data_IF_484643777505
#
_entry.id   IF_484643777505
#
_cell.length_a   1.000
_cell.length_b   1.000
_cell.length_c   1.000
_cell.angle_alpha   90.00
_cell.angle_beta   90.00
_cell.angle_gamma   90.00
#
_symmetry.space_group_name_H-M   'P 1'
#
loop_
_entity.id
_entity.type
_entity.pdbx_description
1 polymer ?
#
# COMPACT_ATOMS: atom_id res chain seq x y z
N UNK A 1 -32.13 11.32 -19.43
CA UNK A 1 -31.01 12.59 -19.70
C UNK A 1 -29.90 11.66 -19.87
N UNK A 2 -29.44 12.52 -21.24
CA UNK A 2 -28.28 12.36 -21.88
C UNK A 2 -27.02 12.08 -21.22
N UNK A 3 -25.70 11.85 -21.35
CA UNK A 3 -24.57 11.65 -21.06
C UNK A 3 -23.88 13.44 -20.77
N UNK A 4 -24.79 14.45 -21.87
CA UNK A 4 -24.31 15.41 -22.03
C UNK A 4 -24.81 16.74 -20.76
N UNK A 5 -25.85 16.30 -20.54
CA UNK A 5 -26.77 17.27 -19.29
C UNK A 5 -26.62 17.05 -18.05
N UNK A 6 -25.75 16.12 -17.88
CA UNK A 6 -25.71 15.33 -16.49
C UNK A 6 -23.95 15.99 -16.28
N UNK A 7 -23.21 16.07 -17.21
CA UNK A 7 -21.87 16.31 -17.20
C UNK A 7 -21.66 18.40 -16.91
N UNK A 8 -23.09 18.65 -17.79
CA UNK A 8 -23.33 20.07 -17.35
C UNK A 8 -23.67 20.51 -16.05
N UNK A 9 -24.76 19.80 -15.41
CA UNK A 9 -25.38 19.89 -13.97
C UNK A 9 -24.01 19.74 -13.44
N UNK A 10 -23.21 18.69 -13.14
CA UNK A 10 -21.98 18.21 -12.54
C UNK A 10 -20.86 19.55 -12.56
N UNK A 11 -20.79 19.94 -13.92
CA UNK A 11 -19.68 20.83 -14.25
C UNK A 11 -20.19 22.37 -13.53
N UNK A 12 -21.09 22.52 -13.60
CA UNK A 12 -22.13 23.80 -12.81
C UNK A 12 -22.52 23.89 -11.62
N UNK A 13 -22.82 22.33 -10.94
CA UNK A 13 -22.74 22.53 -9.49
C UNK A 13 -21.04 22.50 -8.62
N UNK A 14 -19.75 21.81 -9.57
CA UNK A 14 -18.78 22.16 -8.81
C UNK A 14 -18.10 23.94 -9.49
N UNK A 15 -18.70 24.23 -9.79
CA UNK A 15 -18.25 25.90 -9.62
C UNK A 15 -19.60 26.97 -9.19
N UNK A 16 -19.07 27.41 -8.55
CA UNK A 16 -20.37 28.38 -8.08
C UNK A 16 -19.90 29.73 -8.29
N UNK A 17 -20.18 30.88 -9.53
CA UNK A 17 -19.58 31.72 -9.80
C UNK A 17 -19.27 32.12 -11.07
N UNK A 18 -19.26 33.25 -11.97
CA UNK A 18 -18.62 33.69 -12.76
C UNK A 18 -17.27 32.83 -13.43
N UNK A 19 -17.37 31.85 -14.72
CA UNK A 19 -15.94 31.24 -14.74
C UNK A 19 -14.62 31.33 -14.64
N UNK A 20 -13.67 31.09 -14.24
CA UNK A 20 -12.46 31.71 -14.22
C UNK A 20 -11.79 32.19 -15.27
N UNK A 21 -11.20 32.69 -15.20
CA UNK A 21 -10.58 33.40 -16.51
C UNK A 21 -9.40 32.68 -16.96
N UNK A 22 -9.60 31.26 -15.93
CA UNK A 22 -7.90 30.18 -16.67
C UNK A 22 -8.59 29.41 -17.64
N UNK A 23 -7.38 28.82 -18.15
CA UNK A 23 -7.41 27.76 -19.10
C UNK A 23 -8.04 26.44 -18.23
N UNK A 24 -8.84 26.18 -18.68
CA UNK A 24 -9.83 24.33 -18.72
C UNK A 24 -9.79 24.08 -19.49
N UNK A 25 -9.00 22.64 -18.87
CA UNK A 25 -9.04 21.36 -19.84
C UNK A 25 -10.06 20.21 -19.79
N UNK A 26 -10.83 20.07 -20.90
CA UNK A 26 -12.06 18.88 -20.21
C UNK A 26 -11.98 17.83 -21.27
N UNK A 27 -12.06 16.91 -21.03
CA UNK A 27 -11.93 15.59 -21.86
C UNK A 27 -13.34 15.12 -21.93
N UNK A 28 -14.00 15.32 -23.16
CA UNK A 28 -15.20 15.04 -23.37
C UNK A 28 -15.61 14.33 -24.70
N UNK A 29 -16.35 13.56 -24.68
CA UNK A 29 -16.55 12.77 -26.32
C UNK A 29 -16.84 13.84 -27.33
N UNK A 30 -16.80 13.65 -28.31
CA UNK A 30 -17.29 14.70 -29.19
C UNK A 30 -18.52 15.46 -29.77
N UNK A 31 -19.63 14.46 -29.68
CA UNK A 31 -20.74 15.36 -29.16
C UNK A 31 -21.48 16.05 -28.16
N UNK A 32 -20.25 16.34 -27.48
CA UNK A 32 -21.12 16.82 -25.96
C UNK A 32 -20.40 18.06 -25.30
N UNK A 33 -19.94 18.91 -26.78
CA UNK A 33 -19.94 20.26 -26.07
C UNK A 33 -20.70 21.25 -26.30
N UNK A 34 -21.15 22.07 -24.98
CA UNK A 34 -21.85 23.19 -24.75
C UNK A 34 -21.91 24.02 -25.39
N UNK A 35 -22.93 24.80 -25.41
CA UNK A 35 -23.04 26.02 -26.15
C UNK A 35 -22.81 27.09 -24.67
N UNK A 36 -21.90 28.04 -25.03
CA UNK A 36 -21.54 29.28 -24.35
C UNK A 36 -20.12 28.97 -23.90
N UNK A 37 -19.81 27.63 -23.77
CA UNK A 37 -18.06 27.53 -23.38
C UNK A 37 -17.08 27.67 -24.30
N UNK A 38 -17.07 29.16 -25.20
CA UNK A 38 -16.28 29.12 -26.14
C UNK A 38 -14.48 29.60 -25.46
N UNK A 39 -14.71 30.12 -24.03
CA UNK A 39 -13.68 30.15 -23.76
C UNK A 39 -12.94 29.49 -22.56
N UNK A 40 -13.62 27.81 -23.16
CA UNK A 40 -12.65 26.57 -22.12
C UNK A 40 -11.97 25.81 -23.37
N UNK A 41 -10.75 24.95 -22.91
CA UNK A 41 -10.25 24.24 -23.48
C UNK A 41 -10.88 22.89 -23.40
N UNK A 42 -11.51 22.47 -24.37
CA UNK A 42 -12.11 21.37 -24.54
C UNK A 42 -11.31 19.85 -25.64
N UNK A 43 -10.85 19.41 -24.61
CA UNK A 43 -9.79 18.66 -24.97
C UNK A 43 -10.78 17.08 -25.73
N UNK A 44 -11.00 16.93 -26.65
CA UNK A 44 -11.41 15.65 -27.61
C UNK A 44 -10.83 14.87 -27.10
N UNK A 45 -10.93 13.40 -26.47
CA UNK A 45 -10.14 12.19 -26.63
C UNK A 45 -11.39 11.06 -27.04
N UNK A 46 -10.63 10.45 -28.39
CA UNK A 46 -12.00 9.03 -28.71
C UNK A 46 -12.47 8.51 -27.48
N UNK A 47 -13.65 7.49 -27.64
CA UNK A 47 -13.97 6.91 -26.62
C UNK A 47 -13.07 5.69 -26.67
N UNK A 48 -12.84 4.99 -27.87
CA UNK A 48 -11.89 3.75 -27.90
C UNK A 48 -10.36 4.12 -27.28
N UNK A 49 -10.16 5.16 -27.10
CA UNK A 49 -8.56 5.30 -26.59
C UNK A 49 -8.83 5.07 -25.67
N UNK A 50 -7.48 4.09 -25.19
CA UNK A 50 -7.14 3.91 -23.70
C UNK A 50 -6.15 5.11 -22.96
N UNK A 51 -7.02 4.40 -21.78
CA UNK A 51 -6.29 5.25 -20.40
C UNK A 51 -5.01 5.54 -20.59
N UNK A 52 -4.15 4.90 -21.42
CA UNK A 52 -2.44 5.64 -21.62
C UNK A 52 -2.67 6.74 -22.98
N UNK A 53 -3.34 6.56 -23.93
CA UNK A 53 -3.42 7.87 -24.65
C UNK A 53 -4.28 8.96 -24.15
N UNK A 54 -5.24 8.85 -23.72
CA UNK A 54 -6.02 9.90 -22.37
C UNK A 54 -5.11 10.72 -21.83
N UNK A 55 -4.46 9.98 -20.85
CA UNK A 55 -3.39 10.73 -20.03
C UNK A 55 -2.50 11.19 -20.45
N UNK A 56 -1.74 11.21 -21.61
CA UNK A 56 -0.61 11.18 -22.13
C UNK A 56 -1.20 12.98 -23.20
N UNK A 57 -2.65 12.71 -23.65
CA UNK A 57 -3.27 14.03 -23.98
C UNK A 57 -3.44 14.89 -23.19
N UNK A 58 -3.66 15.07 -22.04
CA UNK A 58 -3.72 15.26 -20.54
C UNK A 58 -2.52 16.10 -20.50
N UNK A 59 -1.61 15.52 -20.21
CA UNK A 59 -0.12 15.95 -19.88
C UNK A 59 0.39 16.62 -20.97
N UNK A 60 0.27 16.57 -22.43
CA UNK A 60 0.73 17.38 -23.13
C UNK A 60 0.17 18.69 -23.55
N UNK A 61 -1.17 18.73 -22.64
CA UNK A 61 -2.15 19.81 -22.97
C UNK A 61 -1.87 20.86 -21.66
N UNK A 62 -1.43 20.16 -20.49
CA UNK A 62 -1.27 20.91 -18.98
C UNK A 62 -0.05 21.65 -19.45
N UNK A 63 1.13 21.26 -19.89
CA UNK A 63 2.42 21.07 -19.78
C UNK A 63 2.16 22.43 -20.79
N UNK A 64 2.14 22.31 -22.34
CA UNK A 64 1.77 23.26 -23.24
C UNK A 64 1.14 24.90 -22.59
N UNK A 65 -0.37 24.72 -21.64
CA UNK A 65 -0.68 25.80 -21.46
C UNK A 65 -0.28 26.32 -19.61
N UNK A 66 0.74 25.81 -19.38
CA UNK A 66 1.75 26.47 -18.45
C UNK A 66 2.41 27.81 -18.49
N UNK A 67 3.07 27.44 -20.17
CA UNK A 67 3.62 28.45 -20.41
C UNK A 67 3.29 30.10 -20.85
N UNK A 68 1.64 29.73 -20.36
CA UNK A 68 0.54 31.39 -20.21
C UNK A 68 0.37 32.03 -18.22
N UNK A 69 1.01 30.88 -17.66
CA UNK A 69 1.27 31.13 -16.12
C UNK A 69 -0.11 31.41 -15.38
N UNK A 70 -0.83 30.97 -16.39
CA UNK A 70 -2.86 30.60 -15.83
C UNK A 70 -2.39 29.62 -14.86
N UNK A 71 -3.68 29.51 -13.94
CA UNK A 71 -4.11 28.13 -12.97
C UNK A 71 -4.76 27.59 -14.28
N UNK A 72 -4.60 25.96 -14.31
CA UNK A 72 -4.89 25.24 -14.68
C UNK A 72 -6.26 24.27 -13.90
N UNK A 73 -7.35 24.05 -15.22
CA UNK A 73 -7.98 22.99 -13.83
C UNK A 73 -8.66 21.90 -15.07
N UNK A 74 -8.66 20.81 -14.56
CA UNK A 74 -8.51 19.72 -15.13
C UNK A 74 -9.80 18.77 -14.38
N UNK A 75 -10.92 18.64 -15.61
CA UNK A 75 -11.82 17.75 -15.05
C UNK A 75 -12.19 16.59 -16.52
N UNK A 76 -12.17 15.53 -15.46
CA UNK A 76 -12.31 14.09 -16.17
C UNK A 76 -13.35 13.30 -14.77
N UNK A 77 -14.26 12.22 -15.57
CA UNK A 77 -14.07 11.01 -15.06
C UNK A 77 -13.32 9.82 -14.71
N UNK A 78 -12.56 10.07 -15.50
CA UNK A 78 -11.62 8.77 -15.26
C UNK A 78 -10.48 9.13 -14.60
N UNK A 79 -10.42 8.41 -13.49
CA UNK A 79 -9.48 8.11 -12.57
C UNK A 79 -8.31 8.41 -12.55
N UNK A 80 -7.48 7.55 -13.80
CA UNK A 80 -6.13 7.47 -13.96
C UNK A 80 -5.90 9.21 -14.84
N UNK A 81 -6.52 10.11 -15.10
CA UNK A 81 -6.58 11.25 -15.54
C UNK A 81 -6.44 12.64 -14.20
N UNK A 82 -6.87 12.08 -12.99
CA UNK A 82 -6.55 12.47 -11.21
C UNK A 82 -4.66 12.32 -11.23
N UNK A 83 -4.32 10.91 -11.54
CA UNK A 83 -3.03 10.67 -10.76
C UNK A 83 -2.28 11.96 -11.85
N UNK A 84 -2.39 12.17 -13.08
CA UNK A 84 -1.96 12.89 -13.89
C UNK A 84 -2.17 14.55 -13.63
N UNK A 85 -2.64 15.10 -13.01
CA UNK A 85 -2.94 16.12 -12.80
C UNK A 85 -2.27 16.34 -11.52
N UNK A 86 -2.17 15.02 -10.81
CA UNK A 86 -1.98 15.75 -9.47
C UNK A 86 -0.40 15.49 -9.79
N UNK A 87 0.37 14.71 -10.29
CA UNK A 87 1.35 14.76 -10.68
C UNK A 87 1.86 16.15 -11.12
N UNK A 88 1.00 16.74 -12.42
CA UNK A 88 1.53 17.97 -12.34
C UNK A 88 1.29 18.95 -11.81
N UNK A 89 0.46 19.01 -11.18
CA UNK A 89 0.71 20.13 -9.87
C UNK A 89 1.94 19.82 -8.90
N UNK A 90 2.27 18.69 -8.52
CA UNK A 90 3.46 18.45 -7.70
C UNK A 90 4.74 18.70 -8.49
N UNK A 91 4.71 18.41 -9.61
CA UNK A 91 5.73 18.63 -10.43
C UNK A 91 6.20 20.18 -10.93
N UNK A 92 5.30 21.08 -10.76
CA UNK A 92 4.90 22.21 -11.38
C UNK A 92 5.10 23.50 -10.12
N UNK A 93 5.26 22.99 -8.43
CA UNK A 93 4.79 23.52 -7.11
C UNK A 93 3.02 24.14 -7.81
N UNK A 94 2.44 23.77 -7.97
CA UNK A 94 0.53 24.45 -7.40
C UNK A 94 0.15 24.92 -9.15
N UNK A 95 -0.96 25.28 -8.78
CA UNK A 95 -1.28 25.39 -10.18
C UNK A 95 -2.62 24.43 -11.09
N UNK A 96 -1.97 23.45 -10.82
CA UNK A 96 -3.01 22.30 -11.45
C UNK A 96 -4.06 22.01 -10.44
N UNK A 97 -5.69 22.23 -10.79
CA UNK A 97 -6.73 21.77 -9.71
C UNK A 97 -7.14 20.46 -10.67
N UNK A 98 -7.05 19.34 -9.94
CA UNK A 98 -8.36 18.21 -10.44
C UNK A 98 -9.85 18.43 -9.85
N UNK A 99 -10.58 18.22 -10.93
CA UNK A 99 -12.03 18.10 -10.77
C UNK A 99 -12.59 16.86 -11.01
N UNK A 100 -12.95 15.91 -10.35
CA UNK A 100 -13.87 14.61 -10.54
C UNK A 100 -15.26 14.69 -10.77
N UNK A 101 -15.27 14.71 -12.22
CA UNK A 101 -16.86 14.78 -12.72
C UNK A 101 -17.94 13.65 -12.39
N UNK A 102 -17.37 12.67 -12.22
CA UNK A 102 -18.12 11.72 -11.56
C UNK A 102 -19.15 11.70 -9.86
N UNK A 103 -18.01 13.32 -9.32
CA UNK A 103 -18.97 13.15 -7.87
C UNK A 103 -20.29 14.11 -8.05
N UNK A 104 -20.55 14.27 -9.33
CA UNK A 104 -21.49 14.95 -9.49
C UNK A 104 -22.60 14.53 -10.40
N UNK A 105 -21.99 13.63 -11.25
CA UNK A 105 -22.64 12.76 -12.25
C UNK A 105 -24.19 12.01 -11.17
N UNK A 106 -25.46 12.60 -11.91
CA UNK A 106 -26.60 11.78 -11.35
C UNK A 106 -26.33 10.37 -11.37
N UNK A 107 -26.76 9.83 -10.36
CA UNK A 107 -26.47 8.42 -10.00
C UNK A 107 -27.28 7.61 -10.91
N UNK A 108 -26.14 7.00 -11.89
CA UNK A 108 -26.06 6.37 -13.53
C UNK A 108 -27.84 5.32 -13.18
N UNK A 109 -28.75 5.79 -14.00
CA UNK A 109 -30.05 5.13 -13.89
C UNK A 109 -29.71 4.00 -13.26
N UNK A 110 -30.07 3.97 -11.62
CA UNK A 110 -29.44 2.82 -10.71
C UNK A 110 -29.91 1.79 -11.38
N UNK A 111 -28.98 0.80 -12.02
CA UNK A 111 -29.30 -0.96 -12.19
C UNK A 111 -29.50 -1.44 -10.38
N UNK A 112 -31.43 -1.17 -10.36
CA UNK A 112 -31.59 -1.51 -8.92
C UNK A 112 -30.71 -1.88 -7.97
N UNK A 113 -30.11 -1.30 -6.97
CA UNK A 113 -29.26 -1.45 -6.00
C UNK A 113 -29.75 -3.32 -5.81
N UNK A 114 -28.23 -3.85 -6.08
CA UNK A 114 -28.42 -5.48 -6.04
C UNK A 114 -29.16 -5.82 -4.43
N UNK A 115 -30.35 -6.69 -5.05
CA UNK A 115 -31.04 -7.26 -3.76
C UNK A 115 -30.35 -8.17 -3.06
N UNK A 116 -30.37 -8.18 -1.80
CA UNK A 116 -29.30 -9.41 -0.71
C UNK A 116 -30.29 -10.87 -1.04
N UNK A 117 -29.45 -11.44 -1.31
CA UNK A 117 -29.98 -12.89 -1.58
C UNK A 117 -30.07 -13.67 -0.38
N UNK A 118 -31.29 -13.66 0.28
CA UNK A 118 -31.73 -14.60 1.52
C UNK A 118 -31.43 -16.58 0.97
N UNK A 119 -31.16 -16.73 -0.07
CA UNK A 119 -30.42 -18.16 0.05
C UNK A 119 -29.66 -18.68 0.62
N UNK A 120 -28.78 -17.68 -0.05
CA UNK A 120 -26.62 -17.72 -0.03
C UNK A 120 -26.73 -17.36 1.35
N UNK A 121 -26.92 -16.24 2.44
CA UNK A 121 -27.24 -16.05 3.54
C UNK A 121 -28.40 -15.39 4.25
N UNK A 122 -29.36 -15.28 5.39
CA UNK A 122 -30.14 -14.72 5.94
C UNK A 122 -29.76 -13.34 6.02
N UNK A 123 -30.53 -12.39 5.67
CA UNK A 123 -30.24 -10.72 6.10
C UNK A 123 -30.04 -10.62 7.65
N UNK A 124 -30.97 -11.24 8.70
CA UNK A 124 -30.46 -10.94 9.76
C UNK A 124 -28.84 -11.85 10.69
N UNK A 125 -28.42 -12.68 9.58
CA UNK A 125 -26.95 -13.66 9.92
C UNK A 125 -26.09 -12.39 9.49
N UNK A 126 -26.32 -11.92 8.41
CA UNK A 126 -25.50 -11.73 7.40
C UNK A 126 -24.95 -9.86 8.36
N UNK A 127 -25.69 -9.28 8.79
CA UNK A 127 -25.68 -7.92 9.67
C UNK A 127 -25.19 -8.42 11.03
N UNK A 128 -25.73 -9.53 11.97
CA UNK A 128 -25.11 -10.47 13.17
C UNK A 128 -24.07 -10.06 13.28
N UNK A 129 -23.34 -10.77 11.67
CA UNK A 129 -21.94 -10.89 11.48
C UNK A 129 -20.86 -9.80 11.58
N UNK A 130 -21.68 -9.01 10.40
CA UNK A 130 -21.26 -7.73 10.75
C UNK A 130 -20.96 -7.08 11.27
N UNK A 131 -22.26 -6.88 12.50
CA UNK A 131 -21.95 -6.31 14.25
C UNK A 131 -20.99 -6.99 15.13
N UNK A 132 -21.17 -8.25 14.73
CA UNK A 132 -20.14 -8.66 15.81
C UNK A 132 -18.62 -8.71 15.41
N UNK A 133 -18.27 -8.35 14.18
CA UNK A 133 -17.07 -8.35 13.32
C UNK A 133 -16.26 -6.75 13.67
N UNK A 134 -17.40 -6.02 13.66
CA UNK A 134 -16.56 -4.51 13.61
C UNK A 134 -16.66 -4.18 15.82
N UNK A 135 -17.29 -5.01 16.70
CA UNK A 135 -17.58 -4.44 17.81
C UNK A 135 -16.24 -6.03 18.68
N UNK A 136 -15.41 -6.44 17.60
CA UNK A 136 -14.38 -7.31 18.57
C UNK A 136 -13.20 -6.40 17.72
N UNK A 137 -13.43 -5.96 16.64
CA UNK A 137 -12.44 -5.16 15.76
C UNK A 137 -12.45 -3.72 16.89
N UNK A 138 -11.43 -2.83 16.43
CA UNK A 138 -11.82 -0.85 16.74
C UNK A 138 -12.72 -0.80 16.76
N UNK A 139 -13.14 0.44 17.70
CA UNK A 139 -13.97 1.08 17.88
C UNK A 139 -15.05 1.67 16.24
N UNK A 140 -13.77 1.97 15.62
CA UNK A 140 -14.33 1.94 13.60
C UNK A 140 -13.45 1.54 12.75
N UNK A 141 -13.65 1.15 11.92
CA UNK A 141 -13.44 0.09 11.02
C UNK A 141 -13.80 0.63 9.21
N UNK A 142 -12.69 1.17 8.65
CA UNK A 142 -12.76 1.47 7.16
C UNK A 142 -12.84 0.41 6.41
N UNK A 143 -14.20 1.29 5.89
CA UNK A 143 -15.17 0.23 4.44
C UNK A 143 -14.13 -0.82 3.81
N UNK A 144 -13.02 -0.62 3.29
CA UNK A 144 -12.10 -1.52 2.97
C UNK A 144 -11.73 -3.09 3.39
N UNK A 145 -11.32 -2.36 4.50
CA UNK A 145 -10.94 -3.04 5.65
C UNK A 145 -12.12 -4.67 6.35
N UNK A 146 -13.02 -3.59 6.11
CA UNK A 146 -14.23 -4.68 6.73
C UNK A 146 -14.65 -6.13 5.75
N UNK A 147 -14.13 -6.44 4.83
CA UNK A 147 -13.96 -7.81 3.94
C UNK A 147 -13.39 -8.80 4.03
N UNK A 148 -12.29 -8.21 4.59
CA UNK A 148 -10.67 -8.86 5.45
C UNK A 148 -11.37 -9.38 6.39
N UNK A 149 -12.00 -8.48 8.08
CA UNK A 149 -12.29 -8.62 8.80
C UNK A 149 -13.32 -10.03 8.85
N UNK A 150 -14.33 -9.77 8.16
CA UNK A 150 -15.55 -10.29 7.60
C UNK A 150 -15.24 -12.15 7.19
N UNK A 151 -14.21 -12.36 6.19
CA UNK A 151 -13.84 -13.38 6.04
C UNK A 151 -12.58 -14.02 6.78
N UNK A 152 -12.33 -13.26 7.50
CA UNK A 152 -11.38 -13.97 8.79
C UNK A 152 -12.77 -14.48 9.88
N UNK A 153 -13.75 -13.97 10.15
CA UNK A 153 -14.66 -14.56 11.10
C UNK A 153 -15.17 -15.60 10.09
N UNK A 154 -15.93 -15.47 8.83
CA UNK A 154 -16.91 -16.23 8.72
C UNK A 154 -16.24 -16.83 7.12
N UNK A 155 -15.27 -17.61 6.36
CA UNK A 155 -15.26 -17.97 5.21
C UNK A 155 -15.78 -17.73 3.76
N UNK A 156 -17.36 -18.10 4.34
CA UNK A 156 -18.27 -17.37 2.93
C UNK A 156 -18.53 -15.65 2.69
N UNK A 157 -17.71 -15.18 3.27
CA UNK A 157 -17.61 -13.59 2.78
C UNK A 157 -16.14 -13.02 2.16
N UNK A 158 -15.45 -14.51 2.22
CA UNK A 158 -13.91 -14.39 1.04
C UNK A 158 -14.80 -14.14 -0.29
N UNK A 159 -14.13 -13.01 -0.73
CA UNK A 159 -14.37 -12.83 -2.48
C UNK A 159 -14.00 -13.79 -3.15
N UNK A 160 -15.10 -14.51 -3.87
CA UNK A 160 -14.60 -15.76 -4.65
C UNK A 160 -15.23 -15.37 -6.51
N UNK A 161 -14.43 -15.33 -7.24
CA UNK A 161 -15.17 -14.94 -8.43
C UNK A 161 -16.62 -15.74 -8.97
N UNK A 162 -17.23 -14.91 -9.64
CA UNK A 162 -18.67 -15.98 -10.10
C UNK A 162 -19.87 -16.44 -8.65
N UNK A 163 -19.39 -15.83 -7.58
CA UNK A 163 -19.68 -15.90 -6.62
C UNK A 163 -20.95 -14.64 -5.67
N UNK A 164 -21.49 -15.00 -4.97
CA UNK A 164 -22.17 -13.54 -4.42
C UNK A 164 -21.44 -12.73 -4.28
N UNK A 165 -20.25 -12.98 -3.16
CA UNK A 165 -20.07 -11.73 -2.38
C UNK A 165 -18.82 -11.30 -3.59
N UNK A 166 -18.72 -11.79 -4.89
CA UNK A 166 -17.99 -11.14 -5.47
C UNK A 166 -18.48 -10.02 -6.43
N UNK A 167 -19.93 -9.66 -6.41
CA UNK A 167 -20.70 -8.69 -7.14
C UNK A 167 -19.97 -7.45 -6.78
N UNK A 168 -20.36 -6.42 -7.51
CA UNK A 168 -20.08 -4.77 -7.58
C UNK A 168 -20.81 -4.61 -6.49
N UNK A 169 -20.58 -4.06 -5.20
CA UNK A 169 -21.11 -2.83 -4.27
C UNK A 169 -21.62 -3.94 -2.87
N UNK A 170 -21.25 -5.39 -3.09
CA UNK A 170 -21.36 -6.00 -1.88
C UNK A 170 -21.50 -5.76 -0.48
N UNK A 171 -20.23 -4.68 -0.39
CA UNK A 171 -19.70 -5.20 0.92
C UNK A 171 -20.67 -3.81 1.43
N UNK A 172 -20.89 -2.33 0.61
CA UNK A 172 -22.49 -1.70 0.58
C UNK A 172 -23.66 -2.07 1.05
N UNK A 173 -24.04 -2.90 0.25
CA UNK A 173 -25.27 -3.90 0.28
C UNK A 173 -25.05 -4.12 1.94
N UNK A 174 -24.36 -5.13 2.48
CA UNK A 174 -24.20 -5.82 3.56
C UNK A 174 -24.29 -4.24 4.77
N UNK A 175 -23.50 -3.40 4.24
CA UNK A 175 -23.20 -1.91 5.37
C UNK A 175 -24.71 -1.47 5.22
N UNK A 176 -25.01 -0.89 4.41
CA UNK A 176 -26.63 -0.92 4.08
C UNK A 176 -27.76 -1.02 4.83
N UNK A 177 -27.63 -2.62 4.87
CA UNK A 177 -28.71 -3.43 5.79
C UNK A 177 -28.26 -3.25 7.32
N UNK A 178 -27.29 -2.91 7.51
CA UNK A 178 -27.42 -3.01 9.02
C UNK A 178 -27.36 -1.34 9.44
N UNK A 179 -27.43 -0.30 8.60
CA UNK A 179 -27.74 1.02 8.86
C UNK A 179 -29.07 1.08 8.74
N UNK A 180 -29.91 0.34 8.21
CA UNK A 180 -31.43 0.87 8.43
C UNK A 180 -32.01 0.24 9.22
N UNK A 181 -31.28 -0.84 10.08
CA UNK A 181 -31.44 -1.66 10.91
C UNK A 181 -30.97 -0.70 12.56
N UNK A 182 -30.19 0.79 12.26
CA UNK A 182 -29.80 1.75 13.22
C UNK A 182 -28.30 0.75 14.04
N UNK A 183 -27.85 -0.04 13.27
CA UNK A 183 -26.87 -0.73 14.19
C UNK A 183 -25.20 -0.54 13.98
N UNK A 184 -25.47 0.34 12.95
CA UNK A 184 -24.05 1.05 12.20
C UNK A 184 -24.26 1.98 12.01
N UNK A 185 -23.31 3.06 11.84
CA UNK A 185 -23.20 4.26 11.21
C UNK A 185 -22.44 4.44 10.42
N UNK A 186 -22.24 5.06 9.11
CA UNK A 186 -21.07 5.76 8.51
C UNK A 186 -20.57 7.40 8.86
N UNK A 187 -19.51 7.13 8.87
CA UNK A 187 -18.70 8.51 9.07
C UNK A 187 -17.87 8.96 8.03
N UNK A 188 -17.82 9.74 7.81
CA UNK A 188 -17.29 10.23 5.82
C UNK A 188 -15.60 10.51 6.83
N UNK A 189 -15.07 10.52 5.87
CA UNK A 189 -13.63 11.10 6.14
C UNK A 189 -13.44 12.59 5.91
N UNK A 190 -12.62 12.82 6.21
CA UNK A 190 -12.52 14.61 6.62
C UNK A 190 -11.88 15.38 5.33
N UNK A 191 -11.23 14.49 4.40
CA UNK A 191 -10.19 15.24 3.92
C UNK A 191 -9.83 14.03 2.34
N UNK A 192 -11.59 14.10 1.69
CA UNK A 192 -11.16 13.94 0.19
C UNK A 192 -10.66 11.69 0.08
N UNK A 193 -10.50 11.18 0.85
CA UNK A 193 -10.67 9.95 1.42
C UNK A 193 -12.06 9.11 0.71
N UNK A 194 -11.93 8.40 -0.14
CA UNK A 194 -13.53 7.97 -0.53
C UNK A 194 -13.50 6.74 0.21
N UNK A 195 -12.94 6.71 1.60
CA UNK A 195 -13.05 4.95 1.88
C UNK A 195 -13.72 5.32 3.72
N UNK A 196 -14.74 5.35 3.69
CA UNK A 196 -15.47 5.92 4.91
C UNK A 196 -15.17 4.87 6.33
N UNK A 197 -15.49 5.04 7.27
CA UNK A 197 -15.28 4.52 8.39
C UNK A 197 -16.89 3.67 8.58
N UNK A 198 -16.74 2.64 9.31
CA UNK A 198 -18.21 2.40 9.90
C UNK A 198 -17.52 1.60 11.33
N UNK A 199 -19.16 2.58 11.96
CA UNK A 199 -18.82 2.56 14.02
C UNK A 199 -20.45 1.77 14.08
N UNK A 200 -20.36 0.96 15.49
CA UNK A 200 -21.37 0.89 15.72
C UNK A 200 -21.77 1.89 16.55
N UNK A 201 -23.32 1.97 16.28
CA UNK A 201 -23.75 2.52 17.30
C UNK A 201 -24.11 2.18 18.74
N UNK A 202 -25.27 3.03 19.66
CA UNK A 202 -25.03 2.36 20.91
C UNK A 202 -26.42 0.93 20.89
N UNK A 203 -27.45 1.09 20.33
CA UNK A 203 -27.63 -0.61 19.89
C UNK A 203 -27.15 -1.20 18.88
N UNK A 204 -25.42 -0.80 18.60
CA UNK A 204 -25.06 -2.36 17.47
C UNK A 204 -24.42 -2.64 18.68
N UNK A 205 -23.86 -1.75 19.63
CA UNK A 205 -22.96 -2.16 20.90
C UNK A 205 -23.87 -3.14 21.95
N UNK A 206 -25.20 -2.70 22.29
CA UNK A 206 -26.11 -3.42 22.87
C UNK A 206 -25.73 -5.30 22.44
N UNK A 207 -26.08 -5.14 21.19
CA UNK A 207 -25.97 -6.53 20.77
C UNK A 207 -24.86 -7.58 20.77
N UNK A 208 -23.55 -6.61 20.69
CA UNK A 208 -22.18 -7.51 21.59
C UNK A 208 -21.93 -7.71 22.92
N UNK A 209 -22.73 -7.02 23.65
CA UNK A 209 -22.21 -6.86 25.00
C UNK A 209 -22.99 -8.12 25.51
N UNK A 210 -22.07 -9.19 26.20
CA UNK A 210 -22.50 -10.12 27.11
C UNK A 210 -23.64 -10.38 27.71
N UNK A 211 -24.80 -10.92 27.12
CA UNK A 211 -25.76 -10.71 28.44
C UNK A 211 -25.62 -10.84 29.76
N UNK A 212 -25.35 -9.78 30.39
CA UNK A 212 -25.32 -9.32 31.99
C UNK A 212 -25.75 -10.74 32.46
N UNK A 213 -24.61 -11.62 33.25
CA UNK A 213 -24.53 -12.69 33.91
C UNK A 213 -26.16 -12.59 34.56
N UNK A 214 -27.24 -13.70 34.34
CA UNK A 214 -28.34 -14.05 35.29
C UNK A 214 -27.84 -13.77 36.65
N UNK A 215 -28.33 -13.31 37.16
CA UNK A 215 -27.64 -13.23 38.93
C UNK A 215 -27.84 -14.16 39.67
N UNK A 216 -26.88 -15.55 39.52
CA UNK A 216 -26.75 -16.95 40.13
C UNK A 216 -27.64 -16.59 41.26
N UNK A 217 -27.86 -17.49 42.29
CA UNK A 217 -28.26 -17.61 43.61
C UNK A 217 -27.00 -17.75 44.62
N UNK A 218 -27.28 -17.68 45.90
CA UNK A 218 -25.91 -17.63 46.73
C UNK A 218 -25.55 -18.79 46.80
N UNK A 219 -23.78 -19.06 46.84
CA UNK A 219 -23.05 -20.26 46.77
C UNK A 219 -22.99 -20.97 48.36
N UNK A 220 -23.58 -22.62 48.21
CA UNK A 220 -22.07 -23.32 49.08
C UNK A 220 -21.46 -23.57 49.29
N UNK A 221 -20.83 -23.55 49.95
CA UNK A 221 -19.04 -24.10 49.37
C UNK A 221 -18.71 -25.46 49.69
N UNK A 222 -17.58 -25.64 48.82
CA UNK A 222 -16.48 -26.75 49.02
C UNK A 222 -16.33 -27.57 48.20
N UNK A 223 -15.26 -27.95 46.95
CA UNK A 223 -14.60 -28.76 46.40
C UNK A 223 -13.86 -28.54 45.62
N UNK A 224 -12.67 -29.07 45.69
CA UNK A 224 -11.48 -28.45 45.32
C UNK A 224 -11.32 -28.74 43.63
N UNK A 225 -10.28 -28.64 42.47
CA UNK A 225 -9.34 -28.77 41.68
C UNK A 225 -10.83 -28.52 40.07
N UNK A 226 -10.55 -27.15 39.48
CA UNK A 226 -10.48 -27.17 37.92
C UNK A 226 -9.83 -26.25 38.10
N UNK A 227 -8.43 -27.07 36.57
CA UNK A 227 -7.69 -25.83 36.16
C UNK A 227 -7.98 -24.96 35.57
N UNK A 228 -7.23 -23.78 36.12
CA UNK A 228 -7.74 -22.08 35.51
C UNK A 228 -6.68 -22.19 33.43
N UNK A 229 -7.79 -22.98 32.83
CA UNK A 229 -7.50 -21.84 31.95
C UNK A 229 -7.40 -20.65 31.49
N UNK A 230 -6.55 -20.10 31.58
CA UNK A 230 -6.04 -19.03 31.25
C UNK A 230 -7.09 -18.72 29.57
N UNK A 231 -7.31 -17.36 29.68
CA UNK A 231 -8.41 -17.15 28.81
C UNK A 231 -7.46 -16.31 28.42
N UNK A 232 -7.32 -17.37 26.81
CA UNK A 232 -6.16 -17.13 25.40
C UNK A 232 -7.03 -15.55 24.87
N UNK A 233 -6.66 -14.73 25.30
CA UNK A 233 -7.61 -13.30 24.55
C UNK A 233 -6.80 -13.68 22.74
N UNK A 234 -7.87 -13.61 21.83
CA UNK A 234 -7.53 -14.04 20.27
C UNK A 234 -6.48 -13.27 19.86
N UNK A 235 -5.39 -12.95 19.81
CA UNK A 235 -5.20 -12.04 19.06
C UNK A 235 -5.09 -12.38 17.44
N UNK A 236 -5.72 -11.32 16.61
CA UNK A 236 -5.74 -11.41 15.20
C UNK A 236 -4.65 -12.09 14.95
N UNK A 237 -4.89 -13.18 13.49
CA UNK A 237 -4.18 -13.95 12.95
C UNK A 237 -3.28 -12.85 12.23
N UNK A 238 -1.71 -12.29 12.47
CA UNK A 238 -1.01 -11.24 12.20
C UNK A 238 -0.81 -11.15 10.51
N UNK A 239 -0.91 -10.23 10.51
CA UNK A 239 -0.67 -10.25 8.52
C UNK A 239 0.58 -10.93 8.15
N UNK A 240 0.78 -11.35 6.88
CA UNK A 240 2.40 -12.04 6.46
C UNK A 240 2.97 -10.22 6.91
N UNK A 241 2.60 -9.53 6.13
CA UNK A 241 4.11 -8.06 6.15
C UNK A 241 3.93 -7.69 7.99
N UNK A 242 3.05 -8.38 8.57
CA UNK A 242 3.56 -7.46 10.12
C UNK A 242 4.31 -8.67 10.72
N UNK A 243 4.42 -10.10 10.31
CA UNK A 243 5.66 -11.34 10.89
C UNK A 243 6.61 -10.74 10.13
N UNK A 244 6.63 -10.43 8.30
CA UNK A 244 8.68 -10.20 7.82
C UNK A 244 8.59 -8.54 8.78
N UNK A 245 7.59 -7.57 9.15
CA UNK A 245 8.36 -6.56 9.87
C UNK A 245 8.71 -7.47 11.18
N UNK A 246 8.27 -7.90 12.05
CA UNK A 246 8.34 -8.59 13.55
C UNK A 246 10.19 -8.74 13.08
N UNK A 247 9.87 -10.13 12.11
CA UNK A 247 11.51 -10.62 12.25
C UNK A 247 12.25 -9.94 12.10
N UNK A 248 12.43 -8.58 10.99
CA UNK A 248 13.27 -8.07 10.83
C UNK A 248 13.80 -6.80 11.90
N UNK A 249 12.75 -6.26 12.39
CA UNK A 249 13.06 -5.80 14.00
C UNK A 249 13.56 -6.14 14.97
N UNK A 250 13.27 -7.41 15.16
CA UNK A 250 13.50 -8.41 16.22
C UNK A 250 15.01 -8.94 16.27
N UNK A 251 15.64 -8.86 14.81
CA UNK A 251 17.01 -8.77 14.21
C UNK A 251 17.81 -7.62 14.29
N UNK A 252 17.59 -6.18 14.12
CA UNK A 252 17.74 -4.92 13.83
C UNK A 252 18.17 -4.64 12.57
N UNK A 253 17.62 -6.00 11.24
CA UNK A 253 17.39 -5.75 10.29
C UNK A 253 16.35 -4.41 9.49
N UNK A 254 15.36 -3.79 10.42
CA UNK A 254 14.58 -2.71 10.04
C UNK A 254 14.09 -2.66 11.28
N UNK A 255 12.77 -1.65 11.35
CA UNK A 255 11.98 -1.09 10.30
C UNK A 255 12.69 0.42 9.29
N UNK A 256 13.26 0.19 8.40
CA UNK A 256 13.45 1.50 7.87
C UNK A 256 13.11 1.82 6.33
N UNK A 257 12.11 1.05 6.34
CA UNK A 257 11.79 0.91 4.82
C UNK A 257 11.64 2.18 4.12
N UNK A 258 11.45 3.29 4.97
CA UNK A 258 10.73 4.21 4.07
C UNK A 258 12.18 5.42 3.79
N UNK A 259 13.45 5.23 4.95
CA UNK A 259 14.57 5.85 4.64
C UNK A 259 15.79 5.23 3.99
N UNK A 260 15.66 3.92 3.83
CA UNK A 260 16.58 2.86 3.16
C UNK A 260 16.57 3.48 1.87
N UNK A 261 15.80 3.29 1.15
CA UNK A 261 15.81 4.09 -0.28
C UNK A 261 16.22 5.31 -0.69
N UNK A 262 16.25 6.28 0.70
CA UNK A 262 16.93 7.54 0.72
C UNK A 262 18.18 7.48 0.63
N UNK A 263 18.67 7.19 1.32
CA UNK A 263 20.21 6.63 1.90
C UNK A 263 21.07 5.78 0.67
N UNK A 264 20.10 4.74 0.46
CA UNK A 264 20.71 4.07 -1.05
C UNK A 264 20.73 5.33 -2.03
N UNK A 265 20.22 6.55 -2.44
CA UNK A 265 20.21 7.29 -3.52
C UNK A 265 21.36 8.07 -2.74
N UNK A 266 21.75 8.24 -1.44
CA UNK A 266 23.01 9.06 -1.45
C UNK A 266 24.11 8.43 -1.25
N UNK A 267 24.11 7.30 -1.20
CA UNK A 267 25.47 6.28 -1.16
C UNK A 267 25.68 6.91 -2.76
N UNK A 268 25.02 5.94 -3.80
CA UNK A 268 24.89 6.36 -5.17
C UNK A 268 25.23 7.78 -5.64
N UNK A 269 24.95 8.85 -5.53
CA UNK A 269 25.57 10.53 -5.04
C UNK A 269 26.91 10.67 -5.35
N UNK A 270 27.31 10.09 -3.24
CA UNK A 270 28.53 10.18 -3.10
C UNK A 270 29.52 9.29 -3.73
N UNK A 271 29.54 8.09 -4.16
CA UNK A 271 30.21 7.61 -5.00
C UNK A 271 30.41 8.04 -6.36
N UNK A 272 29.95 8.27 -6.81
CA UNK A 272 30.10 9.71 -7.79
C UNK A 272 30.88 10.45 -7.98
N UNK A 273 30.80 11.14 -6.49
CA UNK A 273 31.34 12.11 -6.27
C UNK A 273 33.20 12.07 -6.07
N UNK A 274 33.32 11.42 -5.05
CA UNK A 274 34.44 10.84 -4.53
C UNK A 274 34.53 9.62 -3.90
N UNK A 275 36.31 9.07 -4.16
CA UNK A 275 35.91 8.11 -3.44
C UNK A 275 36.18 7.94 -1.74
N UNK A 276 35.77 7.24 -0.83
CA UNK A 276 35.97 7.17 0.55
C UNK A 276 35.70 5.98 0.87
N UNK A 277 36.50 6.15 1.92
CA UNK A 277 36.10 4.40 3.03
C UNK A 277 34.52 4.39 3.30
N UNK A 278 34.65 2.47 3.17
CA UNK A 278 33.07 2.12 3.36
C UNK A 278 32.31 2.73 4.46
N UNK A 279 32.71 2.86 5.84
CA UNK A 279 32.25 3.00 6.70
C UNK A 279 31.71 4.68 6.28
N UNK A 280 33.03 5.55 6.15
CA UNK A 280 32.92 6.97 5.51
C UNK A 280 31.88 7.13 4.70
N UNK A 281 31.32 6.07 3.65
CA UNK A 281 30.69 6.55 2.72
C UNK A 281 29.15 6.31 3.74
N UNK A 282 28.97 5.27 4.21
CA UNK A 282 27.66 5.31 5.00
C UNK A 282 27.39 6.44 5.59
N UNK A 283 28.20 6.73 6.41
CA UNK A 283 27.98 7.36 7.15
C UNK A 283 27.60 9.01 7.19
N UNK A 284 28.29 9.44 5.92
CA UNK A 284 28.21 10.53 5.04
C UNK A 284 26.98 10.31 4.20
N UNK A 285 26.52 9.63 4.30
CA UNK A 285 24.80 8.96 2.98
C UNK A 285 23.53 8.84 4.45
N UNK A 286 24.40 8.81 5.45
CA UNK A 286 23.13 8.85 6.67
C UNK A 286 22.71 10.49 7.11
N UNK A 287 23.96 10.45 7.10
CA UNK A 287 24.14 12.41 7.55
C UNK A 287 23.42 13.74 6.20
N UNK A 288 23.34 13.02 5.09
CA UNK A 288 23.12 13.89 4.01
C UNK A 288 21.30 13.17 4.32
N UNK A 289 21.03 12.18 4.34
CA UNK A 289 19.28 12.22 4.54
C UNK A 289 18.52 13.01 5.77
N UNK A 290 19.49 12.47 6.82
CA UNK A 290 19.49 13.34 7.98
C UNK A 290 18.95 14.95 7.75
N UNK A 291 19.98 15.67 7.22
CA UNK A 291 20.25 17.40 7.05
C UNK A 291 18.88 17.19 5.30
N UNK A 292 18.48 16.59 4.63
CA UNK A 292 17.73 16.69 4.24
C UNK A 292 16.41 16.46 4.57
N UNK A 293 15.94 15.62 5.52
CA UNK A 293 14.79 15.27 6.12
C UNK A 293 14.44 16.30 7.68
N UNK A 294 15.53 16.72 7.82
CA UNK A 294 15.72 17.42 9.11
C UNK A 294 15.17 16.24 10.53
N UNK A 295 15.47 16.41 11.38
CA UNK A 295 15.33 16.02 12.58
C UNK A 295 13.55 15.54 12.66
N UNK A 296 13.11 15.34 11.86
CA UNK A 296 11.24 15.39 11.38
C UNK A 296 11.26 14.19 12.64
N UNK A 297 10.44 15.24 14.18
CA UNK A 297 10.41 13.88 14.63
C UNK A 297 9.24 12.66 13.82
N UNK A 298 9.22 11.42 14.69
CA UNK A 298 9.13 9.98 13.85
C UNK A 298 7.21 10.38 14.33
N UNK A 299 6.40 9.66 13.54
CA UNK A 299 5.32 9.87 14.13
C UNK A 299 4.58 9.86 15.14
N UNK A 300 5.21 9.24 16.26
CA UNK A 300 5.69 9.03 17.76
C UNK A 300 6.36 10.48 18.43
N UNK A 301 6.84 11.53 17.94
CA UNK A 301 7.09 12.82 18.51
C UNK A 301 8.92 12.59 19.10
N UNK A 302 9.54 11.49 19.04
CA UNK A 302 10.27 10.93 19.41
C UNK A 302 11.32 11.00 18.04
N UNK A 303 12.95 11.53 18.21
CA UNK A 303 14.04 11.38 17.67
C UNK A 303 13.98 10.56 17.13
N UNK A 304 14.15 10.20 15.65
CA UNK A 304 14.44 9.38 14.50
C UNK A 304 15.75 8.85 14.93
N UNK A 305 15.73 6.91 15.55
CA UNK A 305 16.97 6.46 15.57
C UNK A 305 18.31 6.42 14.67
N UNK A 306 18.92 7.23 14.37
CA UNK A 306 19.90 7.54 12.82
C UNK A 306 20.93 6.66 13.31
N UNK A 307 21.34 6.60 14.48
CA UNK A 307 22.49 5.67 14.99
C UNK A 307 22.12 4.50 14.34
N UNK A 308 20.80 3.90 14.25
CA UNK A 308 21.06 2.51 14.40
C UNK A 308 20.23 2.45 12.88
N UNK A 309 19.84 3.27 12.02
CA UNK A 309 20.33 2.96 10.68
C UNK A 309 21.20 3.15 9.96
N UNK A 310 22.38 4.01 10.16
CA UNK A 310 23.57 3.37 10.01
C UNK A 310 24.31 2.04 10.61
N UNK A 311 23.90 1.59 11.33
CA UNK A 311 24.18 0.30 11.87
C UNK A 311 23.42 -0.90 11.06
N UNK A 312 22.52 -0.24 10.50
CA UNK A 312 21.27 -1.59 9.69
C UNK A 312 22.43 -1.50 8.33
N UNK A 313 22.63 -0.50 7.91
CA UNK A 313 22.85 -0.51 6.63
C UNK A 313 24.53 -1.02 6.36
N UNK A 314 25.44 -0.42 7.39
CA UNK A 314 26.61 -1.55 7.47
C UNK A 314 26.84 -2.81 8.11
N UNK A 315 25.81 -3.32 8.53
CA UNK A 315 25.50 -4.52 8.59
C UNK A 315 25.00 -5.42 7.73
N UNK A 316 24.00 -4.68 6.77
CA UNK A 316 23.50 -5.26 5.27
C UNK A 316 24.40 -5.35 4.21
N UNK A 317 25.61 -4.25 4.32
CA UNK A 317 26.77 -4.04 3.25
C UNK A 317 27.81 -5.48 3.61
N UNK A 318 27.86 -5.51 5.52
CA UNK A 318 28.92 -6.72 5.72
C UNK A 318 28.22 -8.52 5.10
N UNK A 319 27.33 -8.33 4.80
CA UNK A 319 26.68 -9.58 4.52
C UNK A 319 26.37 -9.97 2.89
N UNK A 320 26.19 -8.64 2.22
CA UNK A 320 26.48 -8.57 1.16
C UNK A 320 27.15 -7.36 0.13
N UNK A 321 28.21 -8.04 0.52
CA UNK A 321 29.65 -7.10 0.06
C UNK A 321 29.17 -6.05 -1.53
N UNK A 322 28.77 -4.78 -1.17
CA UNK A 322 28.50 -4.18 -2.28
C UNK A 322 29.47 -2.93 -3.26
N UNK A 323 30.11 -3.11 -2.06
CA UNK A 323 31.48 -1.43 -2.28
C UNK A 323 32.31 -2.10 -3.05
N UNK A 324 32.76 -1.83 -4.27
CA UNK A 324 34.17 -1.79 -5.23
C UNK A 324 35.02 -0.74 -4.73
N UNK A 325 36.63 -1.41 -4.71
CA UNK A 325 37.45 -0.56 -4.92
C UNK A 325 38.43 -1.45 -5.95
N UNK A 326 38.62 -0.60 -6.75
CA UNK A 326 39.30 -1.32 -7.83
C UNK A 326 38.48 -2.69 -8.66
N UNK A 327 37.57 -2.37 -8.91
CA UNK A 327 36.62 -3.84 -9.22
C UNK A 327 36.63 -4.83 -8.61
N UNK A 328 37.11 -4.86 -7.05
CA UNK A 328 37.13 -6.25 -5.87
C UNK A 328 36.19 -5.39 -5.10
N UNK A 329 35.20 -6.52 -4.73
CA UNK A 329 34.23 -6.20 -3.29
C UNK A 329 35.31 -5.91 -2.36
N UNK A 330 34.57 -4.75 -1.54
CA UNK A 330 35.40 -4.49 -0.20
C UNK A 330 34.54 -4.07 1.00
N UNK A 331 34.35 -4.80 2.03
CA UNK A 331 33.20 -4.44 3.37
C UNK A 331 33.72 -3.56 3.96
N UNK A 332 32.63 -3.37 5.04
CA UNK A 332 33.29 -2.55 6.05
C UNK A 332 33.94 -3.24 7.34
N UNK A 333 34.62 -3.20 7.47
CA UNK A 333 35.90 -3.76 7.60
C UNK A 333 36.77 -3.10 9.01
N UNK A 334 37.13 -3.43 10.38
CA UNK A 334 38.78 -2.91 10.97
C UNK A 334 39.70 -2.83 9.70
N UNK A 335 40.25 -4.20 9.23
CA UNK A 335 40.57 -4.71 8.11
C UNK A 335 40.87 -3.74 7.26
N UNK A 336 39.35 -3.46 6.58
CA UNK A 336 39.38 -2.13 5.44
C UNK A 336 39.49 -1.05 5.30
N UNK A 337 40.16 -0.55 6.89
CA UNK A 337 40.59 0.56 6.81
C UNK A 337 41.21 2.03 5.32
N UNK A 338 41.74 1.48 4.59
CA UNK A 338 43.20 2.08 3.75
C UNK A 338 41.80 1.70 2.21
N UNK A 339 41.32 0.60 2.08
CA UNK A 339 40.51 0.65 0.73
C UNK A 339 39.58 1.56 0.57
N UNK A 340 39.30 2.14 -0.23
CA UNK A 340 37.89 3.36 -1.07
C UNK A 340 37.30 2.98 -2.16
N UNK A 341 36.10 3.15 -1.62
CA UNK A 341 34.95 3.02 -2.76
C UNK A 341 34.77 3.66 -3.94
N UNK A 342 35.09 3.13 -5.18
CA UNK A 342 34.98 3.99 -6.43
C UNK A 342 34.02 3.86 -7.13
N UNK A 343 33.02 2.46 -6.63
CA UNK A 343 32.07 1.97 -7.50
C UNK A 343 31.16 1.33 -7.17
N UNK A 344 30.13 0.82 -7.42
CA UNK A 344 29.07 0.38 -6.93
C UNK A 344 28.90 -1.04 -7.49
N UNK A 345 28.51 -2.56 -6.56
CA UNK A 345 28.01 -3.39 -8.31
C UNK A 345 26.91 -3.21 -8.50
N UNK A 346 27.00 -4.55 -9.83
CA UNK A 346 25.81 -4.02 -10.78
C UNK A 346 24.46 -4.96 -10.06
N UNK A 347 23.61 -4.13 -9.90
CA UNK A 347 22.15 -4.56 -9.09
C UNK A 347 22.26 -4.49 -7.92
N UNK A 348 23.30 -3.57 -7.03
CA UNK A 348 23.66 -3.83 -5.75
C UNK A 348 22.68 -2.83 -4.56
N UNK A 349 21.42 -2.90 -5.37
CA UNK A 349 19.99 -2.48 -4.41
C UNK A 349 19.46 -3.45 -4.40
N UNK A 350 19.29 -4.29 -5.91
CA UNK A 350 18.75 -5.62 -5.61
C UNK A 350 18.76 -6.66 -4.87
N UNK A 351 20.69 -6.61 -4.46
CA UNK A 351 21.01 -7.37 -3.14
C UNK A 351 21.28 -7.35 -2.40
N UNK A 352 21.25 -5.81 -1.63
CA UNK A 352 21.02 -5.35 -0.47
C UNK A 352 19.11 -6.29 -0.32
N UNK A 353 18.38 -6.00 -0.97
CA UNK A 353 17.15 -5.93 -0.69
C UNK A 353 16.41 -7.15 -0.37
N UNK A 354 17.53 -7.97 -1.57
CA UNK A 354 17.32 -9.52 -1.53
C UNK A 354 17.70 -9.93 -0.25
N UNK A 355 18.60 -9.81 0.26
CA UNK A 355 19.53 -10.50 1.52
C UNK A 355 18.57 -10.00 2.73
N UNK A 356 17.34 -8.87 2.77
CA UNK A 356 16.26 -8.63 3.49
C UNK A 356 15.62 -10.05 3.58
N UNK A 357 14.90 -10.17 2.02
CA UNK A 357 13.82 -11.17 1.89
C UNK A 357 14.73 -12.76 2.17
N UNK A 358 15.67 -13.17 2.05
CA UNK A 358 16.52 -14.08 2.34
C UNK A 358 16.78 -14.32 3.73
N UNK A 359 16.58 -13.45 4.61
CA UNK A 359 16.92 -13.12 5.67
C UNK A 359 15.27 -13.30 6.71
N UNK A 360 14.33 -12.79 5.87
CA UNK A 360 12.81 -13.60 6.47
C UNK A 360 12.70 -14.78 6.43
N UNK A 361 13.03 -15.43 4.98
CA UNK A 361 13.11 -16.79 4.76
C UNK A 361 13.87 -17.47 5.65
N UNK A 362 15.08 -17.38 6.23
CA UNK A 362 15.72 -17.86 6.94
C UNK A 362 15.12 -18.28 8.28
N UNK A 363 14.35 -16.90 8.83
CA UNK A 363 13.57 -17.15 9.92
C UNK A 363 11.90 -17.87 9.94
N UNK A 364 12.12 -18.93 9.36
CA UNK A 364 10.85 -19.59 9.06
C UNK A 364 10.05 -18.99 8.83
N UNK A 365 9.54 -17.77 8.37
CA UNK A 365 8.48 -17.10 7.57
C UNK A 365 8.29 -17.64 5.96
N UNK A 366 6.99 -18.30 5.92
CA UNK A 366 6.80 -18.80 4.71
C UNK A 366 6.00 -17.77 3.94
N UNK A 367 6.91 -18.07 2.62
CA UNK A 367 6.20 -16.89 1.48
C UNK A 367 5.78 -17.22 0.12
N UNK A 368 5.04 -17.17 -0.64
CA UNK A 368 4.98 -17.42 -1.44
C UNK A 368 4.60 -16.76 -2.96
N UNK A 369 4.90 -17.28 -4.04
CA UNK A 369 4.39 -16.44 -5.08
C UNK A 369 3.11 -15.07 -5.48
N UNK A 370 2.32 -15.22 -4.30
CA UNK A 370 1.38 -14.79 -4.46
C UNK A 370 1.32 -13.29 -2.78
N UNK A 371 2.43 -13.20 -2.24
CA UNK A 371 2.58 -12.50 -1.29
C UNK A 371 3.49 -11.26 -1.43
N UNK A 372 3.92 -10.95 -2.74
CA UNK A 372 4.80 -10.14 -3.22
C UNK A 372 3.98 -8.76 -2.41
N UNK A 373 2.36 -8.50 -2.62
CA UNK A 373 2.13 -7.61 -2.20
C UNK A 373 2.25 -7.04 -0.57
N UNK A 374 2.36 -7.98 0.08
CA UNK A 374 2.65 -8.10 1.68
C UNK A 374 4.27 -7.99 1.66
N UNK A 375 4.90 -8.26 0.98
CA UNK A 375 6.59 -8.49 1.35
C UNK A 375 6.84 -6.68 0.80
N UNK A 376 5.90 -6.41 -0.02
CA UNK A 376 5.97 -4.82 -0.97
C UNK A 376 6.17 -3.71 1.13
N UNK A 377 4.81 -4.48 1.35
CA UNK A 377 4.42 -3.70 2.63
C UNK A 377 5.67 -3.97 3.23
N UNK A 378 5.95 -5.35 3.60
CA UNK A 378 6.96 -5.03 5.05
C UNK A 378 8.49 -4.75 4.87
N UNK A 379 9.00 -4.18 2.75
CA UNK A 379 10.08 -3.69 2.43
C UNK A 379 9.70 -2.52 2.15
N UNK A 380 8.99 -1.86 1.81
CA UNK A 380 8.86 -0.75 1.28
C UNK A 380 7.36 0.47 2.05
N UNK A 381 6.94 -0.22 3.02
CA UNK A 381 5.87 0.49 3.61
C UNK A 381 4.87 1.31 2.56
N UNK A 382 4.54 0.14 1.56
CA UNK A 382 3.83 0.31 0.54
C UNK A 382 3.23 -0.73 -0.13
N UNK A 383 1.87 -0.98 -0.37
CA UNK A 383 1.42 -1.78 -1.40
C UNK A 383 1.08 -1.37 -2.79
N UNK A 384 1.44 -0.51 -3.04
CA UNK A 384 1.12 0.40 -4.41
C UNK A 384 2.27 -0.60 -5.31
N UNK A 385 1.34 -0.64 -6.75
CA UNK A 385 1.85 -1.52 -7.69
C UNK A 385 3.48 -1.41 -8.23
N UNK A 386 4.14 -0.33 -7.89
CA UNK A 386 5.11 -0.29 -8.37
C UNK A 386 6.40 -1.07 -7.45
N UNK A 387 5.85 -1.04 -5.98
CA UNK A 387 6.65 -1.83 -5.27
C UNK A 387 6.40 -3.10 -5.22
N UNK A 388 5.11 -3.67 -5.45
CA UNK A 388 4.83 -4.97 -5.96
C UNK A 388 5.79 -5.64 -7.23
N UNK A 389 5.99 -4.83 -8.06
CA UNK A 389 7.15 -4.80 -8.88
C UNK A 389 8.39 -4.92 -8.60
N UNK A 390 9.17 -4.07 -7.93
CA UNK A 390 10.13 -4.26 -7.29
C UNK A 390 10.29 -5.03 -6.36
N UNK A 391 9.16 -5.40 -5.61
CA UNK A 391 9.67 -6.97 -4.66
C UNK A 391 9.85 -7.93 -6.02
N UNK A 392 9.23 -7.91 -7.21
CA UNK A 392 8.71 -9.19 -8.02
C UNK A 392 10.73 -9.09 -8.73
N UNK A 393 10.96 -7.99 -9.03
CA UNK A 393 12.44 -7.96 -9.92
C UNK A 393 13.52 -8.20 -8.33
N UNK A 394 12.63 -8.30 -7.20
CA UNK A 394 14.60 -8.71 -6.33
C UNK A 394 14.07 -9.82 -6.09
N UNK A 395 12.75 -10.83 -6.34
CA UNK A 395 12.78 -12.31 -6.20
C UNK A 395 13.44 -13.30 -7.70
N UNK A 396 12.73 -12.38 -8.36
CA UNK A 396 13.42 -13.13 -9.78
C UNK A 396 15.21 -13.04 -9.55
N UNK A 397 15.52 -11.45 -9.13
CA UNK A 397 17.07 -11.40 -9.38
C UNK A 397 17.50 -12.99 -8.09
N UNK A 398 17.07 -13.04 -6.88
CA UNK A 398 17.22 -14.03 -6.34
C UNK A 398 17.00 -15.14 -6.49
N UNK A 399 16.13 -15.50 -7.67
CA UNK A 399 15.99 -16.81 -8.62
C UNK A 399 17.25 -17.03 -9.68
N UNK A 400 17.55 -16.31 -10.41
CA UNK A 400 18.20 -16.33 -11.41
C UNK A 400 19.60 -16.53 -10.52
N UNK A 401 19.90 -15.67 -9.42
CA UNK A 401 21.37 -16.30 -9.16
C UNK A 401 21.39 -17.37 -8.26
N UNK A 402 20.06 -17.99 -7.86
CA UNK A 402 19.87 -19.42 -7.66
C UNK A 402 19.93 -19.45 -6.16
N UNK A 403 19.67 -18.03 -5.24
CA UNK A 403 19.38 -18.03 -4.07
C UNK A 403 18.41 -18.14 -3.03
N UNK A 404 17.61 -18.33 -4.06
CA UNK A 404 15.80 -18.89 -3.15
C UNK A 404 15.81 -19.99 -4.82
N UNK A 405 14.44 -20.74 -4.37
CA UNK A 405 14.16 -21.67 -5.21
C UNK A 405 12.73 -22.01 -4.79
N UNK A 406 12.02 -23.01 -5.22
CA UNK A 406 10.73 -23.39 -4.91
C UNK A 406 10.89 -24.32 -4.19
N UNK A 407 9.61 -24.59 -3.28
CA UNK A 407 9.95 -25.72 -2.30
C UNK A 407 9.81 -27.01 -2.76
N UNK A 408 10.07 -28.19 -2.92
CA UNK A 408 9.82 -29.67 -3.58
C UNK A 408 8.71 -29.43 -3.09
N UNK A 409 7.31 -29.77 -4.28
CA UNK A 409 6.09 -29.87 -4.20
C UNK A 409 5.34 -29.09 -3.18
N UNK A 410 5.78 -27.73 -3.54
CA UNK A 410 4.92 -26.70 -3.25
C UNK A 410 5.33 -25.85 -4.07
N UNK A 411 5.37 -25.91 -5.57
CA UNK A 411 5.53 -25.05 -6.90
C UNK A 411 5.81 -23.18 -5.84
N UNK A 412 4.31 -23.27 -5.10
CA UNK A 412 4.24 -21.63 -4.81
C UNK A 412 5.44 -21.29 -3.93
N UNK A 413 5.16 -22.31 -3.08
CA UNK A 413 6.46 -21.33 -1.53
C UNK A 413 7.83 -21.04 -2.02
N UNK A 414 8.23 -20.00 -1.63
CA UNK A 414 9.82 -19.46 -2.00
C UNK A 414 10.48 -20.15 -0.66
N UNK A 415 11.55 -20.72 -1.01
CA UNK A 415 12.85 -21.23 -0.09
C UNK A 415 13.89 -20.20 -0.55
N UNK A 416 14.95 -20.37 0.28
CA UNK A 416 16.45 -20.84 0.51
C UNK A 416 17.48 -21.98 -0.44
N UNK A 417 17.21 -21.06 -1.56
CA UNK A 417 18.24 -22.72 -2.34
C UNK A 417 19.45 -23.31 -1.17
N UNK A 418 19.44 -24.82 -1.51
CA UNK A 418 20.39 -25.22 -0.55
C UNK A 418 21.79 -24.62 -0.81
N UNK A 419 22.60 -24.52 0.19
CA UNK A 419 24.23 -24.10 -0.48
C UNK A 419 24.41 -24.87 -1.57
N UNK A 420 25.29 -24.39 -2.71
CA UNK A 420 25.67 -25.22 -3.74
C UNK A 420 26.92 -26.18 -2.60
N UNK A 421 26.77 -27.58 -2.93
CA UNK A 421 27.55 -28.34 -2.20
C UNK A 421 28.70 -28.53 -3.31
N UNK A 422 29.92 -27.74 -2.92
CA UNK A 422 30.76 -27.57 -3.84
C UNK A 422 31.39 -28.81 -3.58
N UNK A 423 30.91 -29.70 -4.89
CA UNK A 423 31.79 -30.66 -5.32
C UNK A 423 32.65 -30.02 -6.36
N UNK A 424 33.86 -29.87 -5.52
CA UNK A 424 34.96 -29.14 -6.29
C UNK A 424 35.40 -30.31 -7.03
N UNK A 425 35.17 -29.84 -8.68
CA UNK A 425 35.95 -30.49 -9.52
C UNK A 425 37.55 -31.12 -9.03
N UNK A 426 37.51 -32.42 -8.38
CA UNK A 426 38.57 -33.07 -8.14
C UNK A 426 39.39 -32.84 -9.62
N UNK A 427 40.41 -31.86 -9.21
CA UNK A 427 41.63 -31.71 -10.47
C UNK A 427 42.17 -32.84 -10.57
N UNK A 428 41.62 -33.93 -11.96
CA UNK A 428 42.52 -34.82 -11.98
C UNK A 428 43.92 -34.67 -12.00
N UNK A 429 44.66 -35.96 -11.53
CA UNK A 429 45.85 -35.51 -10.94
C UNK A 429 46.93 -35.30 -12.46
N UNK A 430 47.44 -34.81 -12.88
CA UNK A 430 48.98 -34.97 -13.85
C UNK A 430 49.53 -36.12 -13.73
#
# INVERSE_FOLDING_TARGET
>A
MGTEGAVLEAFGAAWDGPPPTAVECIVLPAQTRPDGCDEHIWTEVPDAADDTAVTKVVYDRVTEKRASGAEICVASFRPSVKNVAEVLGAVHQGGVVFVHLATYAPPATASEPPEWDDSWMKRDEAVGTLVHVIGHSSARVRMTDLRKLLAAYDSRFRKQVGTFTARPKFMSMLVSLAVERKLVTIVPNVAGDNNPHVELTPAGRARIAPLAAVPSPPAQPSGPAALEVAAAGGKEPRSLSDRCIDVLRQNDMGPFQELREDVYAQIERLVGEASRSPDRLIRDAVHAVRDERGDAPSRSGKKFPWSRLRAFITRLERQVPVFLSEGRPVTVSLSSTGALVDALADDWRRRLDGELICFVLRNDVVITQYDYEELAGALYNSRQSVFYDKVQEVVDYLASTGRITEAPGDEMRIVLAPPETGEFPHSVGA
#
